data_IF_027005748074
#
_entry.id   IF_027005748074
#
_cell.length_a   1.000
_cell.length_b   1.000
_cell.length_c   1.000
_cell.angle_alpha   90.00
_cell.angle_beta   90.00
_cell.angle_gamma   90.00
#
_symmetry.space_group_name_H-M   'P 1'
#
loop_
_entity.id
_entity.type
_entity.pdbx_description
1 polymer ?
#
# COMPACT_ATOMS: atom_id res chain seq x y z
N UNK A 1 -31.59 -17.39 8.26
CA UNK A 1 -30.78 -15.95 8.74
C UNK A 1 -30.44 -15.99 9.17
N UNK A 2 -29.01 -15.57 9.12
CA UNK A 2 -27.56 -15.85 9.91
C UNK A 2 -27.44 -14.55 10.35
N UNK A 3 -27.45 -14.95 11.80
CA UNK A 3 -26.61 -13.61 12.42
C UNK A 3 -25.44 -12.78 12.36
N UNK A 4 -25.92 -11.67 12.13
CA UNK A 4 -24.56 -10.77 12.18
C UNK A 4 -23.98 -10.69 13.18
N UNK A 5 -23.19 -11.22 13.52
CA UNK A 5 -22.01 -11.35 14.86
C UNK A 5 -21.39 -9.73 14.54
N UNK A 6 -21.72 -8.69 15.21
CA UNK A 6 -21.11 -7.49 15.69
C UNK A 6 -19.88 -8.17 16.18
N UNK A 7 -18.89 -7.94 15.03
CA UNK A 7 -17.31 -7.80 16.00
C UNK A 7 -17.13 -6.72 16.77
N UNK A 8 -17.16 -6.69 17.77
CA UNK A 8 -16.69 -5.54 18.65
C UNK A 8 -14.77 -5.75 18.80
N UNK A 9 -14.07 -4.98 17.35
CA UNK A 9 -13.07 -4.76 17.21
C UNK A 9 -12.88 -3.01 17.76
N UNK A 10 -11.89 -2.99 18.54
CA UNK A 10 -12.31 -1.44 19.10
C UNK A 10 -11.87 -0.31 17.81
N UNK A 11 -12.98 0.08 16.66
CA UNK A 11 -12.83 0.87 15.64
C UNK A 11 -11.21 1.80 15.95
N UNK A 12 -11.10 2.67 16.41
CA UNK A 12 -10.22 3.74 16.87
C UNK A 12 -8.89 2.49 16.87
N UNK A 13 -7.55 3.63 16.24
CA UNK A 13 -6.32 2.71 16.53
C UNK A 13 -6.02 3.07 18.12
N UNK A 14 -5.27 2.13 18.88
CA UNK A 14 -4.69 1.96 19.76
C UNK A 14 -4.04 3.24 20.35
N UNK A 15 -2.86 4.02 19.41
CA UNK A 15 -2.22 5.14 19.71
C UNK A 15 -2.97 6.34 19.55
N UNK A 16 -3.73 6.69 18.73
CA UNK A 16 -5.21 7.41 18.75
C UNK A 16 -5.39 7.35 20.24
N UNK A 17 -6.43 6.65 20.83
CA UNK A 17 -6.76 6.46 22.00
C UNK A 17 -5.92 7.08 23.60
N UNK A 18 -4.63 6.18 23.12
CA UNK A 18 -3.79 6.72 23.92
C UNK A 18 -3.42 8.15 23.75
N UNK A 19 -3.46 8.69 22.48
CA UNK A 19 -2.67 10.44 22.36
C UNK A 19 -4.26 10.86 22.89
N UNK A 20 -5.83 10.49 22.54
CA UNK A 20 -6.54 11.42 23.29
C UNK A 20 -6.36 11.19 24.92
N UNK A 21 -6.10 10.16 25.51
CA UNK A 21 -6.38 10.06 27.05
C UNK A 21 -5.29 11.11 27.38
N UNK A 22 -4.19 11.58 26.32
CA UNK A 22 -3.06 12.51 26.92
C UNK A 22 -3.36 13.74 26.43
N UNK A 23 -4.39 14.60 25.56
CA UNK A 23 -5.09 15.22 25.00
C UNK A 23 -6.10 15.92 26.11
N UNK A 24 -6.72 14.92 26.35
CA UNK A 24 -7.95 15.45 27.77
C UNK A 24 -7.48 16.05 28.85
N UNK A 25 -5.84 15.28 28.82
CA UNK A 25 -5.24 16.13 30.43
C UNK A 25 -4.50 17.33 30.35
N UNK A 26 -4.47 18.10 29.12
CA UNK A 26 -4.55 19.32 28.59
C UNK A 26 -5.36 20.36 27.74
N UNK A 27 -5.93 20.93 28.43
CA UNK A 27 -7.28 21.67 27.96
C UNK A 27 -6.85 22.76 27.03
N UNK A 28 -6.80 22.23 25.75
CA UNK A 28 -6.28 23.07 24.57
C UNK A 28 -7.74 23.66 24.22
N UNK A 29 -7.89 25.11 24.21
CA UNK A 29 -9.18 25.96 23.37
C UNK A 29 -8.91 25.94 22.05
N UNK A 30 -8.46 24.74 21.39
CA UNK A 30 -8.76 25.22 20.18
C UNK A 30 -9.53 24.32 19.43
N UNK A 31 -10.47 24.66 18.51
CA UNK A 31 -11.48 24.15 17.50
C UNK A 31 -10.77 23.43 16.35
N UNK A 32 -10.25 22.59 16.65
CA UNK A 32 -9.14 21.82 15.73
C UNK A 32 -10.28 21.03 14.87
N UNK A 33 -10.34 21.04 14.04
CA UNK A 33 -11.31 20.24 12.81
C UNK A 33 -10.94 18.91 12.63
N UNK A 34 -11.20 17.82 13.55
CA UNK A 34 -10.25 16.79 13.84
C UNK A 34 -10.47 15.71 12.70
N UNK A 35 -11.61 15.77 11.44
CA UNK A 35 -11.57 15.29 10.27
C UNK A 35 -10.37 15.98 9.59
N UNK A 36 -10.18 16.81 9.31
CA UNK A 36 -9.09 17.29 8.74
C UNK A 36 -7.80 16.83 9.41
N UNK A 37 -7.48 16.72 10.33
CA UNK A 37 -5.94 16.11 11.35
C UNK A 37 -6.69 14.69 10.81
N UNK A 38 -7.33 14.02 10.89
CA UNK A 38 -7.06 12.57 10.47
C UNK A 38 -6.84 12.29 8.88
N UNK A 39 -7.67 13.49 8.09
CA UNK A 39 -6.96 13.37 6.67
C UNK A 39 -5.62 13.51 6.35
N UNK A 40 -5.22 14.73 6.96
CA UNK A 40 -3.89 14.75 7.26
C UNK A 40 -2.96 14.06 7.70
N UNK A 41 -3.21 13.10 8.50
CA UNK A 41 -2.24 12.21 9.43
C UNK A 41 -2.47 11.20 8.64
N UNK A 42 -3.86 10.80 7.89
CA UNK A 42 -3.62 9.44 7.04
C UNK A 42 -2.53 9.32 5.94
N UNK A 43 -2.95 10.94 4.78
CA UNK A 43 -1.88 11.12 4.05
C UNK A 43 -0.46 10.77 4.23
N UNK A 44 0.00 11.52 5.04
CA UNK A 44 1.31 11.25 5.80
C UNK A 44 1.85 10.30 6.41
N UNK A 45 1.09 9.06 6.80
CA UNK A 45 1.37 8.10 7.25
C UNK A 45 1.49 7.02 5.92
N UNK A 46 0.49 7.09 5.19
CA UNK A 46 0.77 6.47 3.77
C UNK A 46 1.78 6.87 2.98
N UNK A 47 1.95 8.25 3.19
CA UNK A 47 3.45 9.00 2.62
C UNK A 47 4.30 7.84 3.40
N UNK A 48 4.42 7.93 4.37
CA UNK A 48 6.16 7.07 4.67
C UNK A 48 6.25 5.90 4.79
N UNK A 49 4.81 5.64 4.71
CA UNK A 49 4.59 3.49 4.18
C UNK A 49 5.44 3.46 3.29
N UNK A 50 4.93 4.29 2.10
CA UNK A 50 5.50 4.28 0.75
C UNK A 50 7.08 4.74 0.48
N UNK A 51 7.51 5.53 1.39
CA UNK A 51 8.70 6.10 1.26
C UNK A 51 9.26 4.67 1.84
N UNK A 52 9.14 4.44 2.62
CA UNK A 52 9.78 2.73 3.65
C UNK A 52 9.64 1.56 2.50
N UNK A 53 8.62 1.66 2.28
CA UNK A 53 8.88 0.61 1.07
C UNK A 53 9.65 0.65 -0.04
N UNK A 54 10.02 1.94 -0.77
CA UNK A 54 10.74 2.49 -1.60
C UNK A 54 12.11 2.49 -0.95
N UNK A 55 12.49 2.73 0.17
CA UNK A 55 13.42 3.03 0.36
C UNK A 55 14.17 1.60 0.53
N UNK A 56 13.43 0.66 1.17
CA UNK A 56 14.11 -0.91 0.98
C UNK A 56 14.46 -1.98 -0.24
N UNK A 57 13.87 -1.35 -1.05
CA UNK A 57 14.02 -1.75 -2.45
C UNK A 57 15.54 -1.24 -3.05
N UNK A 58 16.06 -0.07 -2.38
CA UNK A 58 17.28 0.76 -2.79
C UNK A 58 18.67 -0.21 -2.52
N UNK A 59 18.89 -1.27 -1.35
CA UNK A 59 20.25 -0.94 -1.01
C UNK A 59 20.93 -2.03 -1.76
N UNK A 60 20.14 -3.27 -2.38
CA UNK A 60 20.75 -3.87 -3.65
C UNK A 60 21.61 -2.75 -4.87
N UNK A 61 20.92 -2.28 -5.15
CA UNK A 61 21.59 -1.15 -5.95
C UNK A 61 22.67 0.17 -6.23
N UNK A 62 23.04 0.03 -4.35
CA UNK A 62 24.38 0.49 -3.78
C UNK A 62 25.56 -0.56 -3.29
N UNK A 63 25.16 -1.79 -2.87
CA UNK A 63 25.73 -2.70 -2.28
C UNK A 63 26.64 -3.54 -3.29
N UNK A 64 26.05 -3.59 -4.44
CA UNK A 64 26.38 -4.76 -5.95
C UNK A 64 27.74 -3.77 -6.08
N UNK A 65 28.11 -2.43 -6.02
CA UNK A 65 29.22 -1.96 -6.20
C UNK A 65 30.70 -2.24 -4.83
N UNK A 66 30.25 -3.03 -3.85
CA UNK A 66 31.10 -3.00 -3.18
C UNK A 66 31.55 -4.97 -3.01
N UNK A 67 30.23 -5.67 -3.41
CA UNK A 67 30.15 -7.10 -3.39
C UNK A 67 31.19 -7.53 -5.04
N UNK A 68 31.20 -6.81 -5.85
CA UNK A 68 32.13 -7.13 -6.85
C UNK A 68 32.70 -5.73 -7.18
N UNK A 69 34.12 -5.72 -7.61
CA UNK A 69 34.90 -4.53 -7.57
C UNK A 69 36.22 -5.16 -8.33
N UNK A 70 37.02 -4.04 -8.62
CA UNK A 70 38.42 -4.15 -9.53
C UNK A 70 39.30 -4.37 -8.36
N UNK A 71 39.65 -5.62 -8.21
CA UNK A 71 40.70 -5.86 -7.24
C UNK A 71 41.92 -5.76 -7.88
N UNK A 72 42.62 -5.30 -8.85
CA UNK A 72 43.99 -5.53 -9.29
C UNK A 72 44.74 -4.33 -9.17
N UNK A 73 44.00 -2.95 -8.34
CA UNK A 73 45.28 -2.22 -8.06
C UNK A 73 46.32 -2.60 -6.79
N UNK A 74 46.25 -3.96 -6.20
CA UNK A 74 46.55 -4.13 -5.49
C UNK A 74 47.52 -5.58 -5.59
N UNK A 75 48.50 -5.52 -5.50
CA UNK A 75 49.45 -6.48 -5.88
C UNK A 75 49.25 -7.91 -4.60
N UNK A 76 47.95 -8.73 -4.59
CA UNK A 76 47.49 -9.68 -4.01
C UNK A 76 47.96 -10.85 -4.27
N UNK A 77 48.01 -11.72 -3.81
CA UNK A 77 48.22 -13.09 -4.18
C UNK A 77 46.70 -13.66 -4.53
N UNK A 78 45.73 -13.50 -4.54
CA UNK A 78 44.45 -13.81 -4.71
C UNK A 78 43.63 -12.47 -5.55
N UNK A 79 43.32 -12.93 -6.84
CA UNK A 79 42.69 -11.89 -7.17
C UNK A 79 41.16 -11.59 -7.05
N UNK A 80 40.83 -12.70 -6.25
CA UNK A 80 39.41 -11.99 -5.69
C UNK A 80 39.09 -11.56 -4.12
N UNK A 81 39.85 -11.37 -3.48
CA UNK A 81 40.00 -10.64 -2.30
C UNK A 81 39.67 -9.69 -1.53
N UNK A 82 38.84 -8.77 -2.80
CA UNK A 82 38.36 -7.53 -2.63
C UNK A 82 36.17 -7.93 -2.44
N UNK A 83 36.57 -9.56 -3.39
CA UNK A 83 34.63 -9.46 -3.90
C UNK A 83 34.12 -10.61 -2.95
N UNK A 84 32.83 -10.47 -2.67
CA UNK A 84 31.51 -10.97 -2.57
C UNK A 84 31.15 -12.52 -2.76
N UNK A 85 31.96 -13.54 -2.19
CA UNK A 85 31.07 -14.67 -2.64
C UNK A 85 29.48 -14.47 -2.26
N UNK A 86 28.72 -15.41 -3.26
CA UNK A 86 28.88 -15.96 -4.54
C UNK A 86 28.84 -14.64 -5.73
N UNK A 87 29.01 -13.38 -5.65
CA UNK A 87 29.07 -12.33 -6.30
C UNK A 87 30.09 -12.16 -7.01
N UNK A 88 31.32 -12.61 -6.34
CA UNK A 88 32.82 -12.62 -7.30
C UNK A 88 32.66 -13.95 -8.31
N UNK A 89 31.98 -14.24 -9.04
CA UNK A 89 31.42 -14.93 -10.24
C UNK A 89 32.07 -14.37 -11.57
N UNK A 90 32.57 -14.28 -12.46
CA UNK A 90 32.69 -14.02 -13.76
C UNK A 90 30.78 -13.08 -14.26
N UNK A 91 29.74 -13.94 -13.95
CA UNK A 91 28.48 -14.13 -14.22
C UNK A 91 28.14 -12.95 -13.48
N UNK A 92 28.38 -12.60 -12.36
CA UNK A 92 27.99 -11.59 -11.11
C UNK A 92 26.57 -10.57 -11.75
N UNK A 93 27.10 -9.99 -12.64
CA UNK A 93 25.60 -9.34 -13.60
C UNK A 93 24.76 -9.93 -13.80
N UNK A 94 24.56 -11.39 -14.30
CA UNK A 94 23.34 -12.14 -14.43
C UNK A 94 22.82 -12.44 -12.80
N UNK A 95 23.89 -13.00 -11.99
CA UNK A 95 23.01 -13.06 -10.53
C UNK A 95 22.35 -12.20 -10.02
N UNK A 96 22.71 -10.77 -10.22
CA UNK A 96 22.27 -9.80 -9.68
C UNK A 96 20.75 -9.51 -10.71
N UNK A 97 20.65 -9.63 -11.80
CA UNK A 97 19.94 -9.50 -12.68
C UNK A 97 19.03 -11.14 -12.14
N UNK A 98 19.04 -12.37 -11.75
CA UNK A 98 18.80 -13.22 -11.21
C UNK A 98 17.46 -13.01 -9.77
N UNK A 99 18.58 -12.36 -9.31
CA UNK A 99 17.90 -11.56 -7.89
C UNK A 99 16.81 -10.35 -7.79
N UNK A 100 16.86 -9.41 -8.63
CA UNK A 100 15.63 -7.86 -9.41
C UNK A 100 14.47 -9.39 -9.91
N UNK A 101 14.92 -10.19 -10.75
CA UNK A 101 13.97 -11.27 -11.50
C UNK A 101 12.94 -11.56 -10.72
N UNK A 102 14.04 -12.47 -9.89
CA UNK A 102 13.09 -13.20 -8.94
C UNK A 102 12.42 -12.40 -7.66
N UNK A 103 12.31 -11.28 -7.41
CA UNK A 103 11.84 -10.81 -6.55
C UNK A 103 10.91 -9.42 -7.45
N UNK A 104 11.07 -9.55 -9.32
CA UNK A 104 9.82 -8.89 -9.69
C UNK A 104 8.72 -9.62 -9.88
N UNK A 105 9.33 -10.86 -10.18
CA UNK A 105 8.44 -12.29 -10.72
C UNK A 105 7.59 -12.56 -9.81
N UNK A 106 8.32 -12.89 -8.19
CA UNK A 106 7.36 -13.10 -6.79
C UNK A 106 6.06 -12.26 -6.57
N UNK A 107 6.64 -10.56 -6.83
CA UNK A 107 6.20 -9.34 -6.67
C UNK A 107 4.57 -9.46 -7.63
N UNK A 108 4.76 -10.22 -9.03
CA UNK A 108 4.21 -9.76 -10.00
C UNK A 108 2.67 -10.85 -9.70
N UNK A 109 3.24 -12.39 -9.62
CA UNK A 109 2.40 -13.16 -8.99
C UNK A 109 1.35 -13.06 -7.64
N UNK A 110 2.54 -12.30 -6.50
CA UNK A 110 1.94 -12.05 -5.57
C UNK A 110 0.72 -10.94 -5.07
N UNK A 111 0.79 -9.74 -6.16
CA UNK A 111 0.40 -8.77 -6.72
C UNK A 111 -1.19 -8.70 -7.00
N UNK A 112 -1.46 -10.16 -7.74
CA UNK A 112 -2.72 -10.45 -7.71
C UNK A 112 -3.52 -10.92 -6.68
N UNK A 113 -3.12 -11.72 -6.05
CA UNK A 113 -3.66 -12.42 -4.86
C UNK A 113 -3.55 -11.24 -3.71
N UNK A 114 -3.00 -10.75 -4.00
CA UNK A 114 -2.96 -9.47 -2.45
C UNK A 114 -4.11 -8.36 -2.51
N UNK A 115 -4.94 -8.14 -3.90
CA UNK A 115 -5.78 -7.45 -4.46
C UNK A 115 -7.08 -7.93 -3.59
N UNK A 116 -6.99 -9.25 -4.25
CA UNK A 116 -8.09 -10.14 -3.36
C UNK A 116 -8.19 -10.21 -1.96
N UNK A 117 -7.08 -10.44 -1.34
CA UNK A 117 -6.94 -10.94 -0.28
C UNK A 117 -7.50 -9.13 0.97
N UNK A 118 -6.91 -8.19 0.85
CA UNK A 118 -7.27 -6.92 0.93
C UNK A 118 -8.24 -6.40 1.22
N UNK A 119 -9.36 -7.21 -0.11
CA UNK A 119 -10.82 -6.66 0.10
C UNK A 119 -11.67 -7.58 1.13
N UNK A 120 -11.10 -8.75 1.82
CA UNK A 120 -11.73 -9.72 2.62
C UNK A 120 -11.13 -9.20 4.22
N UNK A 121 -10.03 -8.62 4.83
CA UNK A 121 -9.55 -8.45 6.02
C UNK A 121 -8.89 -7.13 6.26
N UNK A 122 -8.65 -6.83 7.73
CA UNK A 122 -8.21 -5.51 8.27
C UNK A 122 -7.64 -4.97 7.55
N UNK A 123 -7.74 -3.93 7.30
CA UNK A 123 -6.15 -3.24 5.68
C UNK A 123 -5.24 -2.60 7.06
N UNK A 124 -5.48 -2.46 7.65
CA UNK A 124 -4.41 -1.86 8.97
C UNK A 124 -3.69 -3.31 9.40
N UNK A 125 -4.10 -4.09 9.78
CA UNK A 125 -3.27 -5.17 9.92
C UNK A 125 -2.45 -5.61 9.12
N UNK A 126 -3.27 -5.64 7.72
CA UNK A 126 -2.72 -6.48 6.56
C UNK A 126 -1.41 -5.49 6.11
N UNK A 127 -1.64 -4.59 5.95
CA UNK A 127 -0.72 -3.56 5.47
C UNK A 127 0.31 -3.46 6.55
N UNK A 128 0.12 -3.45 8.35
CA UNK A 128 1.33 -3.33 9.16
C UNK A 128 1.89 -5.08 8.73
N UNK A 129 1.42 -6.22 8.51
CA UNK A 129 2.07 -7.41 8.64
C UNK A 129 2.74 -7.26 7.31
N UNK A 130 2.56 -6.80 6.09
CA UNK A 130 3.41 -6.43 5.36
C UNK A 130 4.97 -5.82 5.54
N UNK A 131 4.15 -4.67 6.19
CA UNK A 131 5.65 -3.65 6.60
C UNK A 131 6.82 -4.75 7.12
N UNK A 132 6.08 -5.57 8.23
CA UNK A 132 6.93 -6.20 9.30
C UNK A 132 7.80 -7.06 8.31
N UNK A 133 7.24 -7.81 7.53
CA UNK A 133 7.73 -9.39 7.03
C UNK A 133 8.29 -8.57 5.86
N UNK A 134 8.29 -7.14 4.80
CA UNK A 134 8.76 -6.77 4.17
C UNK A 134 10.77 -6.38 4.58
N UNK A 135 10.32 -5.62 5.80
CA UNK A 135 11.49 -5.24 6.44
C UNK A 135 12.37 -6.72 6.96
N UNK A 136 11.72 -7.31 7.23
CA UNK A 136 12.40 -8.85 8.10
C UNK A 136 13.19 -9.31 6.59
N UNK A 137 12.15 -9.43 5.59
CA UNK A 137 13.01 -10.06 4.50
C UNK A 137 14.10 -8.86 3.96
N UNK A 138 14.12 -8.03 4.37
CA UNK A 138 15.05 -6.76 3.74
C UNK A 138 16.46 -7.24 4.67
N UNK A 139 16.24 -6.90 5.77
CA UNK A 139 17.22 -7.30 6.81
C UNK A 139 17.88 -8.62 6.84
N UNK A 140 16.60 -9.53 6.45
CA UNK A 140 17.44 -11.05 6.34
C UNK A 140 18.85 -11.08 4.76
N UNK A 141 18.53 -10.53 3.87
CA UNK A 141 19.82 -10.13 3.12
C UNK A 141 20.97 -9.38 3.76
N UNK A 142 20.81 -8.79 4.44
CA UNK A 142 22.14 -7.58 5.38
C UNK A 142 22.61 -9.02 6.52
N UNK A 143 21.29 -10.00 6.90
CA UNK A 143 22.28 -10.83 7.75
C UNK A 143 23.01 -11.92 7.15
N UNK A 144 22.82 -12.10 6.00
CA UNK A 144 24.09 -12.65 5.39
C UNK A 144 25.81 -12.20 4.82
N UNK A 145 25.56 -10.83 5.48
CA UNK A 145 26.94 -10.47 5.99
C UNK A 145 27.55 -11.04 7.33
N UNK A 146 26.18 -10.87 8.44
CA UNK A 146 26.85 -11.47 9.67
C UNK A 146 26.97 -12.82 9.98
N UNK A 147 26.33 -13.49 9.36
CA UNK A 147 26.11 -15.08 9.47
C UNK A 147 27.51 -15.49 8.58
N UNK A 148 28.09 -14.92 7.60
CA UNK A 148 28.78 -15.15 6.43
C UNK A 148 28.54 -16.55 5.27
N UNK A 149 27.08 -15.69 4.99
CA UNK A 149 26.67 -16.57 4.27
C UNK A 149 26.72 -16.19 2.71
N UNK A 150 27.40 -17.27 1.97
CA UNK A 150 27.53 -17.20 0.45
C UNK A 150 27.04 -18.30 -0.77
N UNK A 151 25.18 -18.28 -0.46
CA UNK A 151 24.39 -19.29 -0.83
C UNK A 151 23.83 -18.16 -1.64
N UNK A 152 23.50 -18.49 -3.07
CA UNK A 152 22.93 -18.08 -4.27
C UNK A 152 21.58 -18.29 -3.74
N UNK A 153 21.63 -19.49 -3.41
CA UNK A 153 19.62 -19.85 -3.49
C UNK A 153 19.03 -18.97 -1.95
N UNK A 154 20.14 -18.76 -1.10
CA UNK A 154 19.76 -17.76 0.52
C UNK A 154 18.98 -16.42 -0.57
N UNK A 155 19.32 -16.04 -1.35
CA UNK A 155 19.12 -14.57 -1.82
C UNK A 155 18.26 -14.91 -2.56
N UNK A 156 18.19 -16.11 -3.61
CA UNK A 156 16.98 -15.83 -4.36
C UNK A 156 15.41 -16.20 -3.50
N UNK A 157 15.88 -16.68 -2.44
CA UNK A 157 14.66 -16.87 -1.38
C UNK A 157 14.09 -15.81 -0.83
N UNK A 158 15.22 -14.93 0.20
CA UNK A 158 15.01 -13.85 0.50
C UNK A 158 14.48 -12.83 -0.24
N UNK A 159 14.70 -12.77 -2.02
CA UNK A 159 14.13 -12.13 -3.01
C UNK A 159 12.53 -11.95 -3.13
N UNK A 160 12.11 -13.40 -3.15
CA UNK A 160 11.07 -13.94 -3.48
C UNK A 160 10.31 -13.43 -2.21
N UNK A 161 10.76 -14.07 -0.78
CA UNK A 161 9.63 -13.90 0.08
C UNK A 161 9.49 -12.26 0.58
N UNK A 162 10.60 -11.32 0.14
CA UNK A 162 10.71 -9.78 0.21
C UNK A 162 9.75 -9.35 -1.19
N UNK A 163 9.80 -10.08 -2.02
CA UNK A 163 8.67 -9.82 -3.31
C UNK A 163 7.04 -9.66 -3.18
N UNK A 164 6.93 -11.29 -2.72
CA UNK A 164 5.44 -11.32 -2.16
C UNK A 164 5.28 -10.09 -0.73
N UNK A 165 5.77 -10.33 0.11
CA UNK A 165 5.45 -9.26 1.19
C UNK A 165 5.37 -8.09 0.96
N UNK A 166 6.44 -7.63 0.20
CA UNK A 166 5.70 -6.21 -0.45
C UNK A 166 4.55 -5.74 -1.10
N UNK A 167 3.75 -7.13 -1.60
CA UNK A 167 2.64 -6.79 -2.51
C UNK A 167 1.69 -5.80 -1.66
N UNK A 168 1.05 -6.12 -0.15
CA UNK A 168 0.36 -5.54 0.90
C UNK A 168 0.87 -4.05 0.69
N UNK A 169 1.54 -2.97 -0.22
CA UNK A 169 1.92 -2.07 0.72
C UNK A 169 0.32 -1.40 -0.57
N UNK A 170 0.54 -1.72 -1.70
CA UNK A 170 -0.78 -1.33 -2.97
C UNK A 170 -1.83 -1.02 -2.54
N UNK A 171 -2.85 -2.30 -2.57
CA UNK A 171 -3.92 -2.64 -2.15
C UNK A 171 -4.30 -2.01 -0.70
N UNK A 172 -3.42 -1.95 0.12
CA UNK A 172 -3.63 -1.68 1.60
C UNK A 172 -4.19 -0.18 1.16
N UNK A 173 -2.71 0.60 0.88
CA UNK A 173 -2.51 2.37 0.82
C UNK A 173 -3.78 2.70 0.22
N UNK A 174 -3.38 2.60 -0.86
CA UNK A 174 -4.66 2.36 -1.88
C UNK A 174 -6.32 2.97 -1.67
N UNK A 175 -6.57 1.58 -1.01
CA UNK A 175 -7.43 1.72 -0.68
C UNK A 175 -7.56 2.74 1.09
N UNK A 176 -6.84 2.67 1.59
CA UNK A 176 -7.03 3.55 2.97
C UNK A 176 -6.73 5.11 2.50
N UNK A 177 -6.21 5.55 1.24
CA UNK A 177 -6.25 6.66 0.61
C UNK A 177 -8.19 6.73 0.19
N UNK A 178 -8.41 5.76 -0.58
CA UNK A 178 -9.58 5.86 -1.11
C UNK A 178 -10.98 6.06 -0.28
N UNK A 179 -10.82 5.72 0.44
CA UNK A 179 -11.43 6.24 2.03
C UNK A 179 -11.81 7.69 2.27
N UNK A 180 -11.06 8.10 2.56
CA UNK A 180 -10.58 9.31 3.37
C UNK A 180 -10.59 10.56 2.11
N UNK A 181 -10.19 10.39 0.54
CA UNK A 181 -10.07 11.27 -0.22
C UNK A 181 -11.33 10.30 -1.39
N UNK A 182 -12.57 11.74 -1.38
CA UNK A 182 -13.33 11.05 -2.28
C UNK A 182 -13.40 12.17 -3.57
N UNK A 183 -14.33 11.72 -4.23
CA UNK A 183 -13.93 12.08 -5.76
C UNK A 183 -13.75 13.23 -6.69
N UNK A 184 -13.42 14.36 -5.19
CA UNK A 184 -12.87 15.65 -5.88
C UNK A 184 -11.43 15.91 -6.65
N UNK A 185 -10.34 16.45 -5.84
CA UNK A 185 -9.04 17.04 -6.15
C UNK A 185 -8.30 15.65 -5.78
N UNK A 186 -8.47 14.11 -5.80
CA UNK A 186 -7.61 13.01 -5.96
C UNK A 186 -6.55 13.36 -7.00
N UNK A 187 -6.50 13.85 -8.25
CA UNK A 187 -5.67 13.64 -9.36
C UNK A 187 -4.45 14.58 -8.33
N UNK A 188 -4.49 16.30 -8.25
CA UNK A 188 -3.74 16.61 -7.00
C UNK A 188 -3.29 15.90 -6.03
N UNK A 189 -4.12 15.70 -4.91
CA UNK A 189 -3.60 14.87 -4.03
C UNK A 189 -2.65 13.67 -4.14
N UNK A 190 -2.61 12.80 -5.22
CA UNK A 190 -2.36 11.71 -5.43
C UNK A 190 -1.31 11.87 -6.35
N UNK A 191 -0.90 12.65 -6.80
CA UNK A 191 0.24 13.73 -7.73
C UNK A 191 1.31 14.03 -6.66
N UNK A 192 0.90 14.81 -5.35
CA UNK A 192 1.65 14.96 -4.42
C UNK A 192 2.23 13.78 -3.69
N UNK A 193 1.07 12.85 -3.19
CA UNK A 193 1.08 11.79 -2.24
C UNK A 193 2.38 10.71 -3.22
N UNK A 194 2.14 10.73 -4.52
CA UNK A 194 3.13 10.03 -5.59
C UNK A 194 4.42 9.98 -5.53
N UNK A 195 4.99 11.23 -4.87
CA UNK A 195 6.19 11.58 -4.86
C UNK A 195 7.44 11.06 -3.30
N UNK A 196 6.48 10.38 -2.80
CA UNK A 196 7.33 9.13 -1.74
C UNK A 196 7.94 8.41 -2.42
N UNK A 197 7.86 8.43 -4.10
CA UNK A 197 8.73 7.01 -5.03
C UNK A 197 10.26 7.79 -4.93
N UNK A 198 9.83 9.10 -5.16
CA UNK A 198 11.39 9.86 -4.99
C UNK A 198 12.01 9.48 -3.49
N UNK A 199 11.35 10.40 -2.85
CA UNK A 199 11.54 10.78 -1.54
C UNK A 199 11.94 8.97 -0.74
N UNK A 200 11.12 7.83 -1.06
CA UNK A 200 12.05 6.80 -0.76
C UNK A 200 13.23 6.59 -1.29
N UNK A 201 13.22 6.22 -2.34
CA UNK A 201 14.35 6.11 -3.28
C UNK A 201 15.67 7.14 -2.81
N UNK A 202 15.63 8.28 -2.66
CA UNK A 202 16.60 9.31 -2.14
C UNK A 202 17.18 8.35 -0.42
N UNK A 203 16.26 8.57 0.35
CA UNK A 203 16.22 8.08 1.76
C UNK A 203 16.73 6.74 1.61
N UNK A 204 16.64 5.44 0.88
CA UNK A 204 17.32 4.16 0.49
C UNK A 204 18.40 4.39 0.74
N UNK A 205 19.40 5.54 -0.96
CA UNK A 205 20.16 5.41 -1.26
C UNK A 205 21.05 6.13 -0.18
N UNK A 206 21.00 7.21 0.78
CA UNK A 206 21.32 7.46 1.91
C UNK A 206 21.49 6.58 2.96
N UNK A 207 20.83 5.83 3.67
CA UNK A 207 20.92 5.24 4.35
C UNK A 207 21.52 3.78 3.99
N UNK A 208 21.61 3.12 2.48
CA UNK A 208 22.45 2.19 2.11
C UNK A 208 23.92 2.87 2.09
N UNK A 209 24.24 3.87 1.45
CA UNK A 209 25.39 4.33 1.43
C UNK A 209 26.62 4.67 2.59
N UNK A 210 25.94 4.79 3.59
CA UNK A 210 26.57 5.70 5.12
C UNK A 210 27.22 4.16 5.47
N UNK A 211 26.60 3.04 4.72
CA UNK A 211 27.38 1.65 5.53
C UNK A 211 27.36 1.08 4.43
N UNK A 212 27.96 1.05 3.09
CA UNK A 212 28.09 0.16 1.94
C UNK A 212 29.62 -0.37 1.70
N UNK A 213 30.35 0.77 2.55
CA UNK A 213 32.11 0.70 2.56
C UNK A 213 32.31 -0.11 3.72
N UNK A 214 31.91 0.24 4.86
CA UNK A 214 32.42 -0.03 6.20
C UNK A 214 31.91 -1.86 6.32
N UNK A 215 30.40 -1.80 6.49
CA UNK A 215 29.29 -3.13 6.70
C UNK A 215 28.31 -3.51 5.99
N UNK A 216 28.74 -3.45 5.03
CA UNK A 216 27.57 -3.75 3.91
C UNK A 216 25.84 -4.44 3.58
N UNK A 217 26.02 -5.13 5.32
CA UNK A 217 25.37 -5.88 5.61
C UNK A 217 24.21 -5.16 6.43
N UNK A 218 24.42 -3.73 7.01
CA UNK A 218 24.07 -2.99 7.47
C UNK A 218 22.99 -1.95 6.20
N UNK A 219 23.51 -1.91 5.21
CA UNK A 219 22.67 -0.93 4.25
C UNK A 219 21.31 -1.74 3.73
N UNK A 220 21.65 -2.86 4.31
CA UNK A 220 19.74 -3.69 4.10
C UNK A 220 19.33 -3.68 5.81
N UNK A 221 19.52 -3.89 6.83
CA UNK A 221 19.35 -3.62 8.14
C UNK A 221 18.51 -2.69 8.51
N UNK A 222 19.15 -1.41 7.94
CA UNK A 222 18.92 -0.16 8.26
C UNK A 222 17.68 0.31 7.77
N UNK A 223 17.52 -0.08 6.61
CA UNK A 223 16.15 0.54 5.29
C UNK A 223 15.26 -0.71 6.24
N UNK A 224 15.64 -2.23 6.41
CA UNK A 224 14.51 -2.91 7.12
C UNK A 224 14.19 -2.28 8.30
N UNK A 225 14.55 -1.74 9.15
CA UNK A 225 14.16 -1.71 10.23
C UNK A 225 13.48 -0.20 10.10
N UNK A 226 13.58 0.60 8.95
CA UNK A 226 12.63 1.51 8.90
C UNK A 226 11.53 1.44 8.23
N UNK A 227 11.13 0.58 7.77
CA UNK A 227 9.87 -0.14 7.47
C UNK A 227 9.25 -0.98 8.74
N UNK A 228 9.88 -1.47 9.29
CA UNK A 228 9.58 -2.04 10.26
C UNK A 228 8.93 -1.07 11.13
N UNK A 229 9.31 -0.18 11.96
CA UNK A 229 9.12 1.16 12.24
C UNK A 229 7.75 1.87 12.00
N UNK A 230 8.04 2.08 10.61
CA UNK A 230 7.34 2.44 9.68
C UNK A 230 5.44 1.77 9.89
N UNK A 231 5.91 0.35 9.68
CA UNK A 231 4.78 -0.28 9.96
C UNK A 231 3.82 -0.79 11.45
N UNK A 232 4.59 -0.25 12.62
CA UNK A 232 4.60 -0.23 13.84
C UNK A 232 3.65 1.27 13.85
N UNK A 233 3.96 2.02 13.45
CA UNK A 233 3.51 3.66 13.17
C UNK A 233 1.95 3.40 12.31
N UNK A 234 1.88 2.93 11.51
CA UNK A 234 0.82 2.57 11.24
C UNK A 234 -0.28 1.59 11.96
N UNK A 235 0.46 0.77 12.66
CA UNK A 235 -0.75 0.09 13.42
C UNK A 235 -1.34 1.21 14.71
N UNK A 236 -0.33 1.87 15.16
CA UNK A 236 -0.61 2.32 16.18
C UNK A 236 -1.57 3.38 15.53
N UNK A 237 -1.81 4.44 14.72
CA UNK A 237 -2.25 5.57 14.24
C UNK A 237 -2.79 5.54 12.96
N UNK A 238 -2.90 4.83 12.00
CA UNK A 238 -3.73 4.69 10.53
C UNK A 238 -4.95 4.27 11.35
N UNK A 239 -5.66 5.48 10.86
CA UNK A 239 -7.23 5.15 10.86
C UNK A 239 -7.83 5.39 9.62
N UNK A 240 -8.51 3.91 9.19
CA UNK A 240 -8.82 3.15 7.92
C UNK A 240 -9.80 4.22 7.41
N UNK A 241 -11.04 3.95 8.19
CA UNK A 241 -12.17 4.74 7.77
C UNK A 241 -12.50 5.68 8.34
N UNK A 242 -13.26 6.41 7.74
CA UNK A 242 -13.80 8.06 8.65
C UNK A 242 -14.79 7.51 9.90
N UNK A 243 -15.43 6.48 9.49
CA UNK A 243 -16.86 6.12 10.15
C UNK A 243 -16.10 6.00 11.73
N UNK A 244 -14.65 5.06 12.01
CA UNK A 244 -13.80 4.60 13.58
C UNK A 244 -14.30 5.90 14.23
N UNK A 245 -13.86 7.13 13.86
CA UNK A 245 -13.73 8.60 14.36
C UNK A 245 -15.37 9.27 14.34
N UNK A 246 -15.59 9.01 13.28
CA UNK A 246 -17.59 9.67 13.34
C UNK A 246 -18.25 9.21 14.05
N UNK A 247 -18.12 7.77 14.39
CA UNK A 247 -19.42 7.71 15.09
C UNK A 247 -19.87 7.57 16.52
N UNK A 248 -18.84 8.13 16.99
CA UNK A 248 -19.19 9.02 18.71
C UNK A 248 -19.88 10.39 18.36
N UNK A 249 -20.30 10.52 16.95
CA UNK A 249 -21.05 12.04 16.96
C UNK A 249 -22.61 11.59 16.91
N UNK A 250 -23.22 10.38 16.89
CA UNK A 250 -24.28 9.73 16.27
C UNK A 250 -24.59 9.46 17.69
N UNK A 251 -24.56 8.97 18.84
CA UNK A 251 -24.79 8.21 19.84
C UNK A 251 -25.45 9.47 20.82
N UNK A 252 -25.05 10.73 20.70
CA UNK A 252 -25.53 11.36 21.84
C UNK A 252 -27.04 12.19 20.74
N UNK A 253 -27.62 11.39 20.12
CA UNK A 253 -29.56 11.56 19.88
C UNK A 253 -30.41 10.24 20.71
N UNK A 254 -30.76 10.92 21.55
CA UNK A 254 -30.96 10.70 22.50
C UNK A 254 -32.46 10.20 22.08
N UNK A 255 -32.72 8.86 22.27
CA UNK A 255 -34.36 8.84 21.48
C UNK A 255 -35.20 9.48 22.50
N UNK A 256 -35.65 10.15 21.83
CA UNK A 256 -36.98 11.00 22.02
C UNK A 256 -38.25 10.87 21.04
N UNK A 257 -38.23 9.80 21.60
CA UNK A 257 -39.71 9.66 20.69
C UNK A 257 -40.20 9.73 19.26
N UNK A 258 -40.28 8.80 18.44
CA UNK A 258 -41.20 8.62 17.32
C UNK A 258 -41.49 9.43 16.76
N UNK A 259 -40.81 10.81 15.84
CA UNK A 259 -41.43 11.75 14.85
C UNK A 259 -40.05 11.95 14.44
N UNK A 260 -39.78 11.95 12.98
CA UNK A 260 -39.15 12.09 12.30
C UNK A 260 -40.23 13.86 11.64
N UNK A 261 -39.73 14.72 11.77
CA UNK A 261 -39.73 16.31 11.44
C UNK A 261 -38.36 17.16 10.98
N UNK A 262 -38.77 17.03 9.52
CA UNK A 262 -37.72 17.75 8.93
C UNK A 262 -38.16 19.29 8.90
N UNK A 263 -37.96 20.23 10.28
CA UNK A 263 -37.99 21.85 9.55
C UNK A 263 -37.52 21.94 9.00
N UNK A 264 -38.23 22.61 7.39
CA UNK A 264 -37.40 23.62 6.68
C UNK A 264 -37.83 24.58 6.41
N UNK A 265 -37.77 25.97 6.70
CA UNK A 265 -38.64 27.63 6.46
C UNK A 265 -40.22 27.50 6.31
N UNK A 266 -40.67 27.62 7.28
CA UNK A 266 -41.32 28.45 7.19
C UNK A 266 -42.77 28.69 6.19
N UNK A 267 -42.88 27.65 5.79
CA UNK A 267 -44.28 27.59 4.69
C UNK A 267 -44.70 26.34 5.12
N UNK A 268 -46.00 25.83 5.07
CA UNK A 268 -46.41 24.58 5.34
C UNK A 268 -47.28 24.44 3.74
N UNK A 269 -46.74 22.97 3.52
CA UNK A 269 -47.44 22.54 1.99
C UNK A 269 -47.54 20.94 2.59
N UNK A 270 -48.59 20.41 2.69
CA UNK A 270 -48.55 18.75 2.93
C UNK A 270 -48.57 18.10 1.57
N UNK A 271 -47.57 17.12 1.55
CA UNK A 271 -46.98 16.75 0.42
C UNK A 271 -47.74 15.12 0.67
N UNK A 272 -48.36 14.37 -0.11
CA UNK A 272 -49.34 13.26 0.17
C UNK A 272 -48.02 11.94 0.46
N UNK A 273 -48.96 11.37 1.17
CA UNK A 273 -47.96 9.95 1.33
C UNK A 273 -47.96 8.60 0.31
N UNK A 274 -46.79 8.38 -0.22
CA UNK A 274 -46.88 7.09 -1.04
C UNK A 274 -46.59 5.71 -0.33
N UNK A 275 -47.74 5.04 -0.93
CA UNK A 275 -48.17 3.72 0.06
C UNK A 275 -47.22 2.96 -1.20
N UNK A 276 -46.05 2.09 -1.15
CA UNK A 276 -45.78 1.20 -1.77
C UNK A 276 -46.79 -0.21 -2.15
N UNK A 277 -47.52 0.12 -3.10
CA UNK A 277 -47.96 -1.02 -3.08
C UNK A 277 -47.04 -1.96 -4.46
N UNK A 278 -47.13 -3.36 -4.10
CA UNK A 278 -46.15 -4.51 -4.84
C UNK A 278 -46.56 -4.88 -6.72
N UNK A 279 -47.15 -3.86 -7.04
CA UNK A 279 -47.86 -4.56 -8.49
C UNK A 279 -47.33 -3.90 -9.68
N UNK A 280 -46.16 -3.22 -10.35
CA UNK A 280 -46.02 -2.49 -11.05
C UNK A 280 -44.66 -3.03 -11.87
N UNK A 281 -44.05 -3.80 -10.92
CA UNK A 281 -42.78 -5.00 -11.74
C UNK A 281 -43.24 -5.80 -12.72
N UNK A 282 -44.21 -6.38 -12.71
CA UNK A 282 -45.33 -7.44 -13.61
C UNK A 282 -45.18 -7.38 -15.41
N UNK A 283 -45.61 -5.59 -14.92
CA UNK A 283 -45.72 -5.51 -17.04
C UNK A 283 -44.66 -4.84 -17.28
N UNK A 284 -43.32 -4.63 -17.08
CA UNK A 284 -42.47 -4.05 -17.59
C UNK A 284 -41.36 -5.21 -18.38
N UNK A 285 -41.87 -6.45 -17.32
CA UNK A 285 -40.98 -7.69 -17.92
C UNK A 285 -41.74 -8.58 -19.02
N UNK A 286 -43.11 -8.14 -19.73
CA UNK A 286 -43.66 -8.58 -20.37
C UNK A 286 -43.29 -7.53 -21.82
N UNK A 287 -42.90 -6.90 -22.14
CA UNK A 287 -42.68 -5.75 -23.10
C UNK A 287 -41.16 -5.72 -23.61
N UNK A 288 -40.32 -6.46 -23.27
CA UNK A 288 -39.05 -6.72 -24.02
C UNK A 288 -38.92 -8.19 -24.47
N UNK A 289 -39.73 -9.30 -24.51
CA UNK A 289 -39.30 -10.36 -24.99
C UNK A 289 -39.78 -10.51 -26.50
N UNK A 290 -39.90 -9.22 -27.73
CA UNK A 290 -40.20 -9.77 -28.84
C UNK A 290 -39.25 -8.64 -29.49
N UNK A 291 -38.22 -8.94 -30.01
CA UNK A 291 -37.57 -8.73 -31.74
C UNK A 291 -37.30 -9.48 -32.28
N UNK A 292 -37.32 -10.11 -33.30
CA UNK A 292 -36.38 -11.59 -34.52
C UNK A 292 -35.13 -11.33 -34.27
N UNK A 293 -34.14 -12.03 -34.79
CA UNK A 293 -32.99 -12.53 -35.13
C UNK A 293 -33.27 -12.41 -36.79
N UNK A 294 -31.90 -12.43 -37.34
CA UNK A 294 -31.86 -12.12 -38.85
C UNK A 294 -31.60 -12.65 -40.01
N UNK A 295 -31.47 -11.28 -41.04
CA UNK A 295 -30.62 -12.09 -42.29
C UNK A 295 -29.91 -10.78 -42.94
N UNK A 296 -29.03 -10.10 -43.58
CA UNK A 296 -28.43 -11.13 -44.37
C UNK A 296 -26.62 -10.17 -44.43
N UNK A 297 -25.50 -11.29 -44.88
CA UNK A 297 -24.26 -10.89 -45.13
C UNK A 297 -23.43 -9.94 -45.42
N UNK A 298 -22.31 -9.77 -45.89
CA UNK A 298 -20.99 -8.84 -45.17
C UNK A 298 -20.76 -8.21 -46.88
N UNK A 299 -20.31 -6.61 -46.46
CA UNK A 299 -19.67 -6.42 -47.95
C UNK A 299 -17.93 -5.81 -46.54
N UNK A 300 -17.36 -6.32 -47.16
CA UNK A 300 -15.90 -6.42 -46.83
C UNK A 300 -15.23 -4.74 -47.48
N UNK A 301 -14.68 -3.95 -46.96
CA UNK A 301 -14.11 -2.63 -46.71
C UNK A 301 -12.93 -2.76 -46.46
N UNK A 302 -11.55 -2.85 -47.72
CA UNK A 302 -10.28 -2.66 -47.38
C UNK A 302 -9.87 -1.30 -47.12
N UNK A 303 -8.54 -1.60 -45.98
CA UNK A 303 -8.22 -0.02 -45.27
C UNK A 303 -6.84 -0.17 -46.61
N UNK A 304 -6.20 1.43 -46.95
CA UNK A 304 -5.24 0.93 -47.59
C UNK A 304 -4.06 1.57 -46.54
N UNK A 305 -2.80 0.51 -47.24
CA UNK A 305 -1.52 0.89 -46.36
C UNK A 305 -0.82 2.23 -47.20
N UNK A 306 -0.47 3.27 -46.15
CA UNK A 306 -0.22 4.20 -46.88
C UNK A 306 1.61 3.87 -46.46
N UNK A 307 2.45 3.85 -47.84
CA UNK A 307 3.84 3.72 -47.80
C UNK A 307 4.15 5.32 -47.52
N UNK A 308 5.61 5.69 -46.63
CA UNK A 308 6.51 6.65 -46.47
C UNK A 308 8.05 6.37 -46.38
N UNK A 309 8.86 5.97 -47.27
CA UNK A 309 9.87 5.53 -47.29
C UNK A 309 10.90 7.38 -47.74
N UNK A 310 11.53 7.28 -46.49
CA UNK A 310 12.73 8.33 -46.17
C UNK A 310 13.88 8.17 -44.97
#
# INVERSE_FOLDING_TARGET
>A
MPTVMSSTTNSVPYGIQILQKLFDKFPSNHNINRTNLYKYSVLILTFITYAAYHASRKPISVVKTVLYQNCSTVNHTDPDWCNWAPFNAENHNALFGTLDSAFLFAYAIAMFFSGLIAEHVNIRIFLTLGMILSGTACSMFGFARIYNIHSITYFIAVQIFGGICQTTGWPGVVTAMGNWFGKGNRGFIFGIWNSHTSIGNIIGTLLAGSFVETNWGLSFIVPGIFIIVSGILNFLFLVVHPSDVNGGSHLNQNTQNGRKTVMKNGIRRQSPRYDYNVQEENEILKGSSEEKKPSTSPQEVSIPLGDISS
#
